data_IF_864180666206
#
_entry.id   IF_864180666206
#
_cell.length_a   1.000
_cell.length_b   1.000
_cell.length_c   1.000
_cell.angle_alpha   90.00
_cell.angle_beta   90.00
_cell.angle_gamma   90.00
#
_symmetry.space_group_name_H-M   'P 1'
#
loop_
_entity.id
_entity.type
_entity.pdbx_description
1 polymer ?
#
# COMPACT_ATOMS: atom_id res chain seq x y z
N UNK A 1 -19.43 13.71 -1.87
CA UNK A 1 -19.86 14.59 -3.11
C UNK A 1 -18.71 15.05 -3.98
N UNK A 2 -17.31 15.31 -3.25
CA UNK A 2 -16.18 15.84 -4.03
C UNK A 2 -15.20 14.64 -4.88
N UNK A 3 -15.56 13.20 -4.74
CA UNK A 3 -14.83 12.45 -5.94
C UNK A 3 -15.19 12.07 -6.82
N UNK A 4 -16.72 12.03 -6.81
CA UNK A 4 -17.07 12.24 -8.58
C UNK A 4 -16.46 13.69 -9.32
N UNK A 5 -16.63 14.30 -8.82
CA UNK A 5 -15.99 16.17 -10.02
C UNK A 5 -14.87 15.53 -10.12
N UNK A 6 -13.82 14.87 -9.53
CA UNK A 6 -12.43 14.48 -9.49
C UNK A 6 -12.11 13.62 -10.72
N UNK A 7 -12.63 11.76 -10.80
CA UNK A 7 -12.81 11.70 -12.25
C UNK A 7 -13.34 12.08 -13.36
N UNK A 8 -14.60 12.89 -13.48
CA UNK A 8 -14.74 13.83 -14.47
C UNK A 8 -13.55 14.28 -15.19
N UNK A 9 -12.87 15.23 -14.18
CA UNK A 9 -12.12 15.92 -14.45
C UNK A 9 -10.44 14.88 -15.17
N UNK A 10 -10.34 14.21 -14.54
CA UNK A 10 -9.29 12.37 -14.77
C UNK A 10 -9.52 12.07 -16.75
N UNK A 11 -11.00 12.12 -16.46
CA UNK A 11 -11.14 11.29 -17.54
C UNK A 11 -11.47 12.31 -19.12
N UNK A 12 -11.60 13.76 -18.78
CA UNK A 12 -11.25 14.61 -19.72
C UNK A 12 -9.78 15.20 -20.13
N UNK A 13 -8.82 15.02 -19.19
CA UNK A 13 -7.81 15.21 -19.29
C UNK A 13 -6.99 14.52 -20.08
N UNK A 14 -7.49 12.68 -19.97
CA UNK A 14 -6.74 11.82 -20.69
C UNK A 14 -7.30 11.84 -22.11
N UNK A 15 -8.67 12.89 -22.74
CA UNK A 15 -9.16 12.61 -23.64
C UNK A 15 -8.80 14.28 -24.48
N UNK A 16 -7.86 14.61 -23.49
CA UNK A 16 -7.20 16.08 -24.00
C UNK A 16 -5.75 15.37 -24.56
N UNK A 17 -5.43 14.75 -23.95
CA UNK A 17 -3.99 14.08 -23.77
C UNK A 17 -3.65 13.18 -25.39
N UNK A 18 -5.04 12.60 -25.15
CA UNK A 18 -4.61 11.49 -26.83
C UNK A 18 -5.52 12.26 -27.84
N UNK A 19 -5.48 13.30 -27.72
CA UNK A 19 -6.47 14.18 -28.80
C UNK A 19 -5.31 14.38 -30.35
N UNK A 20 -3.59 14.65 -29.90
CA UNK A 20 -2.95 15.10 -30.87
C UNK A 20 -2.17 13.43 -31.69
N UNK A 21 -2.08 13.68 -32.66
CA UNK A 21 -1.44 13.15 -34.12
C UNK A 21 -0.97 11.64 -34.38
N UNK A 22 -0.66 11.26 -35.39
CA UNK A 22 -0.96 10.44 -36.22
C UNK A 22 0.14 9.11 -35.99
N UNK A 23 0.74 8.85 -34.56
CA UNK A 23 1.64 8.09 -34.24
C UNK A 23 1.67 7.36 -32.70
N UNK A 24 0.11 6.85 -32.65
CA UNK A 24 -0.38 6.04 -31.37
C UNK A 24 0.17 4.54 -31.39
N UNK A 25 0.29 3.87 -32.51
CA UNK A 25 0.98 2.70 -32.46
C UNK A 25 2.03 2.30 -31.56
N UNK A 26 3.23 3.58 -31.97
CA UNK A 26 4.12 3.54 -31.09
C UNK A 26 4.39 3.67 -29.98
N UNK A 27 3.64 4.72 -29.67
CA UNK A 27 3.83 5.59 -28.16
C UNK A 27 2.82 4.59 -27.46
N UNK A 28 1.69 4.01 -27.75
CA UNK A 28 0.74 3.11 -26.97
C UNK A 28 1.82 1.59 -26.96
N UNK A 29 2.28 1.51 -27.65
CA UNK A 29 3.23 0.34 -27.67
C UNK A 29 4.41 0.55 -26.34
N UNK A 30 5.23 1.98 -26.71
CA UNK A 30 6.12 1.86 -26.07
C UNK A 30 5.68 2.47 -24.68
N UNK A 31 4.49 2.95 -23.80
CA UNK A 31 3.98 3.14 -23.15
C UNK A 31 3.12 2.01 -22.17
N UNK A 32 3.04 1.21 -23.13
CA UNK A 32 2.39 -0.47 -22.49
C UNK A 32 3.83 -1.27 -22.20
N UNK A 33 4.78 -1.41 -23.11
CA UNK A 33 6.13 -2.29 -22.79
C UNK A 33 6.83 -1.59 -22.01
N UNK A 34 6.53 -0.22 -21.50
CA UNK A 34 7.32 0.50 -20.29
C UNK A 34 6.17 -0.09 -19.19
N UNK A 35 5.27 0.18 -18.59
CA UNK A 35 4.54 -0.10 -17.80
C UNK A 35 4.03 -1.63 -17.55
N UNK A 36 4.42 -2.76 -18.49
CA UNK A 36 4.45 -4.20 -18.44
C UNK A 36 6.11 -4.47 -17.97
N UNK A 37 7.23 -3.25 -18.89
CA UNK A 37 8.65 -3.76 -17.92
C UNK A 37 8.44 -3.20 -16.22
N UNK A 38 8.41 -2.02 -16.08
CA UNK A 38 7.64 -1.22 -14.97
C UNK A 38 6.74 -2.39 -13.91
N UNK A 39 5.26 -2.87 -14.23
CA UNK A 39 5.20 -3.89 -13.57
C UNK A 39 5.82 -5.26 -13.51
N UNK A 40 6.54 -6.04 -14.24
CA UNK A 40 7.42 -6.70 -13.77
C UNK A 40 8.55 -6.88 -13.35
N UNK A 41 9.23 -5.42 -13.34
CA UNK A 41 10.12 -5.14 -12.48
C UNK A 41 9.78 -4.98 -10.74
N UNK A 42 8.62 -4.25 -10.58
CA UNK A 42 7.80 -4.30 -9.62
C UNK A 42 7.10 -5.48 -8.73
N UNK A 43 7.07 -6.83 -9.91
CA UNK A 43 7.04 -7.71 -9.49
C UNK A 43 7.62 -8.85 -9.14
N UNK A 44 8.94 -8.73 -9.89
CA UNK A 44 10.19 -9.25 -9.04
C UNK A 44 10.62 -8.85 -7.89
N UNK A 45 10.88 -7.17 -7.64
CA UNK A 45 10.83 -6.69 -6.47
C UNK A 45 10.26 -7.27 -5.53
N UNK A 46 8.66 -7.03 -5.90
CA UNK A 46 7.64 -7.42 -4.59
C UNK A 46 7.81 -9.21 -4.25
N UNK A 47 8.10 -10.00 -5.03
CA UNK A 47 8.39 -11.53 -4.41
C UNK A 47 9.90 -11.18 -3.61
N UNK A 48 10.66 -10.16 -3.62
CA UNK A 48 12.05 -10.59 -2.83
C UNK A 48 11.38 -9.49 -1.68
N UNK A 49 10.37 -8.62 -1.87
CA UNK A 49 9.91 -7.52 -0.63
C UNK A 49 9.08 -8.37 0.32
N UNK A 50 7.87 -9.09 -0.35
CA UNK A 50 6.95 -9.94 0.33
C UNK A 50 7.62 -10.16 1.92
N UNK A 51 8.44 -11.12 1.74
CA UNK A 51 9.15 -12.10 2.80
C UNK A 51 10.27 -11.03 3.74
N UNK A 52 10.35 -10.18 3.13
CA UNK A 52 11.31 -9.06 4.19
C UNK A 52 9.93 -7.80 4.70
N UNK A 53 8.93 -7.68 4.01
CA UNK A 53 7.84 -6.87 4.77
C UNK A 53 7.10 -7.93 5.63
N UNK A 54 6.98 -8.92 5.67
CA UNK A 54 6.50 -9.75 6.51
C UNK A 54 7.07 -9.61 7.94
N UNK A 55 8.68 -9.83 7.87
CA UNK A 55 9.22 -10.33 8.86
C UNK A 55 9.52 -8.96 10.10
N UNK A 56 9.49 -7.40 8.98
CA UNK A 56 9.43 -6.26 9.62
C UNK A 56 8.54 -6.00 9.92
N UNK A 57 7.18 -6.61 9.44
CA UNK A 57 5.43 -6.11 10.00
C UNK A 57 5.45 -6.98 11.59
N UNK A 58 5.56 -8.04 11.38
CA UNK A 58 5.96 -8.95 12.54
C UNK A 58 6.86 -8.48 13.64
N UNK A 59 7.89 -7.72 13.61
CA UNK A 59 9.41 -7.62 14.08
C UNK A 59 8.69 -6.50 15.14
N UNK A 60 8.61 -5.23 14.33
CA UNK A 60 8.08 -4.33 14.27
C UNK A 60 6.77 -4.32 15.08
N UNK A 61 5.48 -5.06 15.00
CA UNK A 61 4.69 -5.19 16.22
C UNK A 61 4.47 -6.19 17.33
N UNK A 62 5.88 -6.84 17.52
CA UNK A 62 6.50 -7.29 19.03
C UNK A 62 7.49 -6.25 19.57
N UNK A 63 8.14 -5.60 18.81
CA UNK A 63 8.75 -4.13 19.37
C UNK A 63 7.62 -3.14 20.13
N UNK A 64 6.81 -3.05 19.25
CA UNK A 64 5.33 -1.92 19.90
C UNK A 64 4.84 -2.95 21.05
N UNK A 65 4.77 -3.73 21.50
CA UNK A 65 4.09 -4.47 22.69
C UNK A 65 5.37 -4.56 23.76
N UNK A 66 6.43 -4.84 23.46
CA UNK A 66 7.65 -4.98 24.72
C UNK A 66 7.45 -3.62 24.76
N UNK A 67 8.35 -2.85 23.81
CA UNK A 67 8.37 -1.31 24.28
C UNK A 67 7.01 -0.37 25.13
N UNK A 68 5.89 -0.98 24.30
CA UNK A 68 4.60 -0.46 25.19
C UNK A 68 4.26 -0.85 26.53
N UNK A 69 4.76 -2.42 26.90
CA UNK A 69 4.28 -2.42 28.14
C UNK A 69 5.39 -2.63 29.09
N UNK A 70 6.62 -2.05 28.97
CA UNK A 70 7.84 -1.53 29.34
C UNK A 70 7.63 -0.17 29.99
N UNK A 71 7.29 0.49 28.76
CA UNK A 71 6.82 2.13 29.16
C UNK A 71 5.85 2.35 30.20
N UNK A 72 5.28 1.27 30.27
CA UNK A 72 3.73 1.72 31.32
C UNK A 72 4.22 1.30 32.89
N UNK A 73 5.41 -0.03 32.48
CA UNK A 73 5.48 -0.82 34.06
C UNK A 73 6.29 0.77 34.71
N UNK A 74 7.65 1.14 33.70
CA UNK A 74 8.31 1.43 34.10
C UNK A 74 8.63 3.39 34.44
N UNK A 75 6.77 3.97 34.14
CA UNK A 75 6.28 5.09 34.80
C UNK A 75 6.47 5.75 35.79
N UNK A 76 6.29 4.56 37.12
CA UNK A 76 6.21 4.65 38.48
C UNK A 76 7.78 5.12 39.01
N UNK A 77 8.57 4.43 38.17
CA UNK A 77 10.17 3.98 38.72
C UNK A 77 10.89 4.17 38.49
N UNK A 78 10.91 4.96 36.47
CA UNK A 78 12.27 5.28 35.85
C UNK A 78 11.74 6.32 35.28
N UNK A 79 11.21 7.46 34.99
CA UNK A 79 11.13 8.58 34.09
C UNK A 79 12.05 8.49 32.88
N UNK A 80 13.42 8.91 33.03
CA UNK A 80 14.02 8.51 31.73
C UNK A 80 14.07 7.50 31.12
N UNK A 81 13.99 6.40 31.81
CA UNK A 81 14.03 4.58 31.19
C UNK A 81 12.74 5.00 30.38
N UNK A 82 11.51 5.05 30.81
CA UNK A 82 10.07 5.23 30.82
C UNK A 82 9.97 6.30 28.86
N UNK A 83 10.66 7.36 29.17
CA UNK A 83 10.83 8.06 28.18
C UNK A 83 11.52 7.42 26.92
N UNK A 84 12.66 6.70 26.95
CA UNK A 84 13.51 6.00 25.86
C UNK A 84 12.53 5.34 25.36
N UNK A 85 11.82 4.02 26.21
CA UNK A 85 10.66 3.45 25.34
C UNK A 85 10.03 4.24 24.89
N UNK A 86 8.92 5.14 25.01
CA UNK A 86 8.24 6.07 24.56
C UNK A 86 8.91 6.25 23.21
N UNK A 87 9.54 6.85 22.89
CA UNK A 87 10.69 7.00 21.67
C UNK A 87 10.74 5.91 20.66
N UNK A 88 10.99 4.54 21.70
CA UNK A 88 11.30 3.33 20.98
C UNK A 88 9.73 2.97 20.19
N UNK A 89 8.35 2.97 20.69
CA UNK A 89 7.17 2.63 20.45
C UNK A 89 6.82 3.67 19.38
N UNK A 90 7.33 5.16 19.31
CA UNK A 90 6.90 5.82 18.42
C UNK A 90 7.80 5.44 17.11
N UNK A 91 9.07 4.81 17.29
CA UNK A 91 9.98 4.82 15.88
C UNK A 91 8.98 3.45 15.46
N UNK A 92 8.46 2.10 16.35
CA UNK A 92 8.00 1.31 15.68
C UNK A 92 6.72 1.38 14.66
N UNK A 93 5.76 2.55 16.23
CA UNK A 93 4.80 2.77 15.10
C UNK A 93 4.93 3.85 13.52
N UNK A 94 6.12 4.44 13.58
CA UNK A 94 6.41 5.46 12.28
C UNK A 94 6.60 3.62 11.09
N UNK A 95 8.01 2.62 11.63
CA UNK A 95 8.13 2.18 10.61
C UNK A 95 6.82 1.14 9.92
N UNK A 96 6.12 0.90 10.61
CA UNK A 96 4.40 0.23 10.16
C UNK A 96 4.47 1.02 9.52
N UNK A 97 3.58 2.27 9.84
CA UNK A 97 3.18 3.38 8.78
C UNK A 97 4.06 3.40 7.59
N UNK A 98 5.39 3.63 7.66
CA UNK A 98 6.45 3.79 6.61
C UNK A 98 6.06 2.22 5.13
N UNK A 99 5.59 1.52 5.62
CA UNK A 99 5.11 0.22 4.68
C UNK A 99 4.19 0.10 4.36
N UNK A 100 3.15 0.76 5.20
CA UNK A 100 1.26 0.32 4.94
C UNK A 100 1.07 1.86 3.89
N UNK A 101 1.76 2.97 3.98
CA UNK A 101 1.82 3.90 2.87
C UNK A 101 1.96 3.33 1.54
N UNK A 102 3.18 3.10 1.05
CA UNK A 102 3.49 2.38 -0.78
C UNK A 102 2.67 1.31 -0.69
N UNK A 103 1.99 0.74 0.28
CA UNK A 103 1.03 -0.38 -0.05
C UNK A 103 -0.17 0.30 -0.58
N UNK A 104 -0.48 0.83 0.37
CA UNK A 104 -2.02 1.75 0.09
C UNK A 104 -1.94 2.53 -1.62
N UNK A 105 -0.72 3.21 -1.60
CA UNK A 105 -0.58 4.37 -2.64
C UNK A 105 -0.44 3.64 -3.70
N UNK A 106 -0.35 2.28 -4.02
CA UNK A 106 0.13 1.17 -5.42
C UNK A 106 -1.22 1.38 -5.45
N UNK A 107 -1.89 -0.08 -4.44
CA UNK A 107 -3.14 -0.21 -4.83
C UNK A 107 -4.25 1.10 -5.43
N UNK A 108 -4.41 2.51 -4.62
CA UNK A 108 -4.86 3.34 -5.30
C UNK A 108 -4.60 3.69 -7.04
N UNK A 109 -3.22 3.67 -7.02
CA UNK A 109 -2.50 4.36 -8.50
C UNK A 109 -2.98 3.01 -9.57
N UNK A 110 -3.09 1.79 -9.21
CA UNK A 110 -3.23 0.62 -9.81
C UNK A 110 -4.39 0.66 -10.01
N UNK A 111 -5.86 1.03 -9.14
CA UNK A 111 -7.09 1.14 -9.45
C UNK A 111 -7.61 2.47 -9.95
N UNK A 112 -6.72 3.31 -9.89
CA UNK A 112 -7.37 4.91 -10.89
C UNK A 112 -7.00 4.08 -12.42
N UNK A 113 -6.07 3.77 -12.63
CA UNK A 113 -5.17 3.59 -14.10
C UNK A 113 -6.29 2.46 -14.40
N UNK A 114 -6.33 1.92 -13.99
CA UNK A 114 -7.88 0.25 -14.08
C UNK A 114 -9.21 1.11 -14.64
N UNK A 115 -9.48 2.01 -14.54
CA UNK A 115 -10.55 2.80 -14.60
C UNK A 115 -10.76 3.54 -15.89
N UNK A 116 -8.93 4.03 -15.84
CA UNK A 116 -8.72 4.87 -16.82
C UNK A 116 -9.12 4.68 -18.00
N UNK A 117 -8.45 3.20 -17.72
CA UNK A 117 -8.11 2.40 -19.31
C UNK A 117 -9.96 1.44 -19.22
N UNK A 118 -10.43 1.73 -18.38
CA UNK A 118 -11.98 0.79 -18.77
C UNK A 118 -12.72 2.40 -19.43
N UNK A 119 -12.46 3.45 -19.09
CA UNK A 119 -13.42 4.49 -20.00
C UNK A 119 -12.85 4.60 -21.10
N UNK A 120 -11.99 4.54 -21.44
CA UNK A 120 -11.28 4.79 -22.89
C UNK A 120 -12.32 3.99 -24.02
N UNK A 121 -12.51 4.83 -24.85
CA UNK A 121 -13.58 4.59 -26.46
C UNK A 121 -12.44 3.49 -26.91
N UNK A 122 -12.28 1.94 -26.74
CA UNK A 122 -11.87 0.87 -27.19
C UNK A 122 -12.24 0.77 -28.80
N UNK A 123 -13.81 1.29 -28.82
CA UNK A 123 -14.37 0.50 -30.52
C UNK A 123 -13.58 1.14 -31.56
N UNK A 124 -12.93 2.24 -31.18
CA UNK A 124 -12.36 3.47 -31.99
C UNK A 124 -10.96 2.63 -32.67
N UNK A 125 -10.27 2.39 -32.18
CA UNK A 125 -8.75 1.52 -31.85
C UNK A 125 -8.89 0.49 -33.29
N UNK A 126 -7.55 0.15 -33.89
CA UNK A 126 -7.28 -0.73 -34.71
C UNK A 126 -6.93 -2.55 -33.74
N UNK A 127 -7.49 -3.48 -34.40
CA UNK A 127 -7.91 -4.46 -33.44
C UNK A 127 -6.26 -4.62 -32.92
N UNK A 128 -4.75 -4.25 -32.98
CA UNK A 128 -3.57 -4.77 -32.53
C UNK A 128 -3.42 -3.81 -30.99
N UNK A 129 -4.27 -2.31 -31.49
CA UNK A 129 -4.39 -2.08 -29.70
C UNK A 129 -5.51 -2.02 -28.93
N UNK A 130 -6.76 -2.93 -29.42
CA UNK A 130 -7.82 -3.10 -28.77
C UNK A 130 -7.25 -4.74 -27.62
N UNK A 131 -6.35 -5.38 -28.78
CA UNK A 131 -5.67 -6.30 -27.67
C UNK A 131 -4.61 -6.05 -26.91
N UNK A 132 -4.22 -5.13 -27.17
CA UNK A 132 -3.03 -4.59 -26.19
C UNK A 132 -3.82 -4.34 -24.79
N UNK A 133 -4.97 -3.22 -25.05
CA UNK A 133 -5.97 -2.57 -23.99
C UNK A 133 -6.55 -3.70 -23.06
N UNK A 134 -7.21 -4.69 -23.70
CA UNK A 134 -7.43 -5.73 -23.08
C UNK A 134 -6.60 -6.79 -22.15
N UNK A 135 -5.45 -6.89 -22.58
CA UNK A 135 -4.37 -7.26 -22.05
C UNK A 135 -3.58 -6.73 -20.44
N UNK A 136 -4.07 -5.59 -20.86
CA UNK A 136 -3.48 -4.27 -19.93
C UNK A 136 -4.94 -4.68 -18.98
N UNK A 137 -5.98 -4.70 -19.08
CA UNK A 137 -7.46 -4.52 -18.65
C UNK A 137 -7.10 -5.61 -17.31
N UNK A 138 -6.91 -6.87 -17.70
CA UNK A 138 -6.64 -8.21 -17.65
C UNK A 138 -5.80 -8.30 -16.41
N UNK A 139 -4.71 -7.25 -16.55
CA UNK A 139 -3.84 -7.88 -15.85
C UNK A 139 -3.99 -6.56 -14.53
N UNK A 140 -4.54 -5.58 -14.85
CA UNK A 140 -4.83 -4.49 -13.72
C UNK A 140 -6.05 -5.01 -12.69
N UNK A 141 -6.70 -5.64 -13.39
CA UNK A 141 -8.38 -6.51 -12.73
C UNK A 141 -7.33 -7.13 -11.45
N UNK A 142 -6.36 -7.35 -11.74
CA UNK A 142 -5.63 -8.47 -10.55
C UNK A 142 -5.26 -7.21 -9.56
N UNK A 143 -6.09 -6.63 -8.50
CA UNK A 143 -5.06 -5.29 -7.70
C UNK A 143 -3.93 -5.46 -6.73
N UNK A 144 -3.28 -4.75 -7.49
CA UNK A 144 -1.96 -4.27 -7.17
C UNK A 144 -2.05 -4.77 -5.22
N UNK A 145 -2.66 -5.31 -5.02
CA UNK A 145 -2.68 -5.74 -3.05
C UNK A 145 -1.20 -6.34 -2.79
N UNK A 146 -0.52 -5.30 -2.08
CA UNK A 146 0.95 -5.15 -1.85
C UNK A 146 0.18 -6.34 -0.56
N UNK A 147 0.80 -8.03 -0.53
CA UNK A 147 0.10 -8.52 0.29
C UNK A 147 1.68 -8.52 1.38
N UNK A 148 1.07 -8.60 2.49
CA UNK A 148 2.74 -8.66 3.59
C UNK A 148 2.40 -10.70 4.17
N UNK A 149 2.77 -11.63 3.06
CA UNK A 149 2.67 -12.76 2.86
C UNK A 149 1.61 -13.41 2.82
N UNK A 150 0.95 -14.31 3.46
CA UNK A 150 -0.90 -14.64 3.14
C UNK A 150 -1.37 -14.24 4.38
N UNK A 151 -1.31 -13.46 5.31
CA UNK A 151 -2.12 -12.85 6.55
C UNK A 151 -2.82 -11.35 5.52
N UNK A 152 -2.39 -10.99 5.93
CA UNK A 152 -2.72 -9.25 5.54
C UNK A 152 -2.58 -8.37 4.14
N UNK A 153 -3.01 -7.50 3.66
CA UNK A 153 -2.96 -6.69 2.66
C UNK A 153 -2.50 -5.71 3.25
N UNK A 154 -1.50 -4.64 2.78
CA UNK A 154 -0.96 -3.51 3.64
C UNK A 154 -1.86 -2.46 3.06
N UNK A 155 -2.61 -2.14 3.99
CA UNK A 155 -3.62 -1.06 4.21
C UNK A 155 -3.72 -0.38 5.30
N UNK A 156 -4.06 1.33 5.55
CA UNK A 156 -4.35 1.87 7.06
C UNK A 156 -5.15 0.69 7.58
N UNK A 157 -5.95 -0.09 7.15
CA UNK A 157 -6.95 -1.02 7.96
C UNK A 157 -6.06 -1.84 8.91
N UNK A 158 -5.12 -2.53 8.18
CA UNK A 158 -4.72 -3.07 8.54
C UNK A 158 -3.33 -2.54 9.71
N UNK A 159 -3.05 -1.43 9.41
CA UNK A 159 -1.96 -1.28 10.27
C UNK A 159 -3.06 -0.54 11.95
N UNK A 160 -4.00 -0.25 11.61
CA UNK A 160 -5.03 0.11 12.57
C UNK A 160 -5.25 -1.06 13.45
N UNK A 161 -5.52 -1.99 12.80
CA UNK A 161 -6.15 -3.43 13.54
C UNK A 161 -4.79 -4.01 14.43
N UNK A 162 -3.27 -3.94 13.68
CA UNK A 162 -2.72 -4.15 14.57
C UNK A 162 -1.94 -3.05 15.88
N UNK A 163 -2.28 -1.90 15.25
CA UNK A 163 -1.84 -0.60 16.91
C UNK A 163 -3.32 -0.82 17.76
N UNK A 164 -4.68 -1.52 17.26
CA UNK A 164 -5.81 -2.41 18.58
C UNK A 164 -4.88 -3.11 19.12
N UNK A 165 -4.82 -4.57 18.60
CA UNK A 165 -4.12 -5.52 18.93
C UNK A 165 -3.36 -5.29 20.12
N UNK A 166 -2.26 -4.43 19.43
CA UNK A 166 -1.07 -4.02 20.48
C UNK A 166 -1.15 -3.54 21.77
N UNK A 167 -2.47 -2.60 21.55
CA UNK A 167 -2.77 -1.74 22.68
C UNK A 167 -3.54 -2.80 23.83
N UNK A 168 -4.84 -3.78 23.26
CA UNK A 168 -5.06 -4.71 23.70
C UNK A 168 -4.43 -5.75 24.38
N UNK A 169 -2.89 -6.07 23.88
CA UNK A 169 -1.85 -7.02 24.95
C UNK A 169 -1.07 -6.44 25.65
N UNK A 170 -0.75 -4.86 25.38
CA UNK A 170 -0.45 -4.10 26.58
C UNK A 170 -0.91 -3.91 27.78
N UNK A 171 -2.09 -3.50 27.46
CA UNK A 171 -3.04 -3.53 28.83
C UNK A 171 -3.11 -4.80 29.29
N UNK A 172 -3.82 -6.03 28.95
CA UNK A 172 -3.65 -7.59 29.28
C UNK A 172 -2.61 -7.71 30.39
N UNK A 173 -0.93 -7.26 29.70
CA UNK A 173 -0.44 -7.97 30.20
C UNK A 173 0.00 -6.98 31.71
N UNK A 174 -0.43 -5.67 31.07
CA UNK A 174 -0.29 -4.35 32.29
C UNK A 174 -1.57 -5.01 33.59
N UNK A 175 -2.65 -5.75 33.35
CA UNK A 175 -3.50 -6.03 34.20
C UNK A 175 -2.81 -6.74 35.47
N UNK A 176 -2.46 -8.23 34.44
CA UNK A 176 -1.53 -9.33 34.89
C UNK A 176 -0.27 -8.76 35.90
N UNK A 177 0.70 -7.73 35.18
CA UNK A 177 1.50 -7.69 36.13
C UNK A 177 0.86 -7.14 37.34
N UNK A 178 0.01 -5.90 37.39
CA UNK A 178 -0.50 -5.04 38.82
C UNK A 178 -1.19 -6.08 39.37
N UNK A 179 -1.77 -7.55 39.68
CA UNK A 179 -2.49 -8.40 40.16
C UNK A 179 -1.78 -9.57 40.73
N UNK A 180 -0.21 -9.49 40.50
CA UNK A 180 0.65 -10.25 41.06
C UNK A 180 1.83 -9.13 42.13
#
# INVERSE_FOLDING_TARGET
MRRLSRLDTSCHIFKIRIKTYNSWEEYLSCQCLLLLLLLGLNEILYFLTERLMFVIMLGSSVLLIIAGSTMVVLMDSDVPMALKMFVCCWAAMIVILFICVPGQLLTNAGHEFFIECYCVNWHGYPPKARVLLLLILVRTTKPLVLRAGFIADLSFETCSSVLKKAASYVTALRSIYTAL
#
